data_IF_162694213598
#
_entry.id   IF_162694213598
#
_cell.length_a   1.000
_cell.length_b   1.000
_cell.length_c   1.000
_cell.angle_alpha   90.00
_cell.angle_beta   90.00
_cell.angle_gamma   90.00
#
_symmetry.space_group_name_H-M   'P 1'
#
loop_
_entity.id
_entity.type
_entity.pdbx_description
1 polymer ?
#
# COMPACT_ATOMS: atom_id res chain seq x y z
N UNK A 1 -5.49 -31.44 -12.55
CA UNK A 1 -4.75 -32.33 -11.33
C UNK A 1 -3.63 -31.29 -10.55
N UNK A 2 -2.41 -31.45 -11.35
CA UNK A 2 -0.71 -30.21 -10.53
C UNK A 2 -1.56 -28.77 -10.69
N UNK A 3 -2.28 -28.41 -11.71
CA UNK A 3 -2.77 -27.02 -11.63
C UNK A 3 -3.65 -26.09 -10.41
N UNK A 4 -4.72 -27.46 -10.22
CA UNK A 4 -5.38 -27.28 -9.07
C UNK A 4 -5.01 -27.56 -7.87
N UNK A 5 -4.01 -28.69 -7.64
CA UNK A 5 -3.09 -28.36 -6.37
C UNK A 5 -2.30 -27.08 -6.18
N UNK A 6 -1.47 -26.89 -7.14
CA UNK A 6 -0.69 -25.61 -7.05
C UNK A 6 -1.74 -24.62 -5.84
N UNK A 7 -3.24 -24.38 -7.16
CA UNK A 7 -3.37 -23.06 -6.58
C UNK A 7 -4.48 -23.49 -5.43
N UNK A 8 -4.78 -24.45 -4.78
CA UNK A 8 -5.09 -24.89 -3.25
C UNK A 8 -3.97 -24.47 -2.16
N UNK A 9 -2.75 -25.17 -2.82
CA UNK A 9 -1.20 -24.36 -1.76
C UNK A 9 -1.38 -23.20 -2.37
N UNK A 10 -1.14 -22.57 -3.23
CA UNK A 10 -1.29 -20.72 -2.95
C UNK A 10 -2.19 -20.10 -2.20
N UNK A 11 -3.90 -20.73 -1.91
CA UNK A 11 -4.67 -19.82 -1.02
C UNK A 11 -4.59 -20.40 0.52
N UNK A 12 -3.53 -21.68 0.70
CA UNK A 12 -3.46 -22.14 1.88
C UNK A 12 -2.45 -21.04 2.30
N UNK A 13 -1.44 -20.87 1.92
CA UNK A 13 0.09 -19.90 1.66
C UNK A 13 -0.32 -18.33 2.08
N UNK A 14 -1.59 -18.17 0.84
CA UNK A 14 -2.27 -16.69 1.35
C UNK A 14 -2.73 -16.49 2.70
N UNK A 15 -3.92 -17.51 3.18
CA UNK A 15 -3.98 -17.69 4.12
C UNK A 15 -2.96 -17.73 5.30
N UNK A 16 -1.76 -18.30 5.14
CA UNK A 16 -1.41 -18.08 6.56
C UNK A 16 -0.19 -17.07 6.43
N UNK A 17 0.06 -16.11 5.33
CA UNK A 17 0.56 -15.08 5.36
C UNK A 17 -0.42 -13.81 5.82
N UNK A 18 -1.76 -13.54 5.60
CA UNK A 18 -2.65 -12.85 5.62
C UNK A 18 -3.03 -12.72 7.00
N UNK A 19 -3.16 -14.14 7.72
CA UNK A 19 -2.53 -13.84 9.76
C UNK A 19 -1.47 -13.57 9.77
N UNK A 20 -0.28 -13.17 9.43
CA UNK A 20 0.71 -12.54 9.82
C UNK A 20 0.48 -10.52 9.96
N UNK A 21 -0.35 -10.86 9.13
CA UNK A 21 -1.46 -9.12 8.94
C UNK A 21 -1.55 -8.53 10.32
N UNK A 22 -0.37 -7.39 10.75
CA UNK A 22 -0.71 -6.68 12.28
C UNK A 22 -1.35 -5.09 12.01
N UNK A 23 -1.49 -5.15 10.92
CA UNK A 23 -1.63 -4.06 10.81
C UNK A 23 -3.13 -3.74 9.68
N UNK A 24 -3.39 -2.30 9.22
CA UNK A 24 -4.82 -1.93 8.59
C UNK A 24 -4.65 -0.71 8.01
N UNK A 25 -5.06 -0.80 6.65
CA UNK A 25 -4.76 0.47 5.74
C UNK A 25 -6.13 1.43 5.46
N UNK A 26 -6.75 2.25 5.17
CA UNK A 26 -7.40 3.00 4.78
C UNK A 26 -7.01 3.71 3.54
N UNK A 27 -7.77 3.30 2.13
CA UNK A 27 -7.46 3.90 0.79
C UNK A 27 -8.12 4.91 0.63
N UNK A 28 -7.43 6.06 0.23
CA UNK A 28 -8.34 7.64 -0.15
C UNK A 28 -7.77 7.97 -1.78
N UNK A 29 -8.93 8.23 -2.48
CA UNK A 29 -8.61 8.68 -3.56
C UNK A 29 -9.30 10.20 -4.15
N UNK A 30 -8.31 10.61 -4.70
CA UNK A 30 -8.88 11.78 -5.20
C UNK A 30 -10.00 11.84 -6.59
N UNK A 31 -11.34 11.92 -6.32
CA UNK A 31 -12.63 12.22 -7.39
C UNK A 31 -12.99 13.04 -7.66
N UNK A 32 -13.48 13.21 -9.33
CA UNK A 32 -14.06 14.26 -9.54
C UNK A 32 -15.79 14.27 -8.70
N UNK A 33 -16.32 15.30 -8.05
CA UNK A 33 -17.64 15.41 -8.22
C UNK A 33 -18.45 16.58 -7.68
N UNK A 34 -19.47 15.96 -9.27
CA UNK A 34 -20.33 17.09 -9.47
C UNK A 34 -21.24 17.61 -8.16
N UNK A 35 -21.23 18.75 -8.26
CA UNK A 35 -22.57 19.67 -7.30
C UNK A 35 -23.60 19.37 -8.42
N UNK A 36 -24.46 18.45 -7.56
CA UNK A 36 -26.07 19.06 -8.34
C UNK A 36 -26.82 19.94 -8.86
N UNK A 37 -26.57 21.11 -7.62
CA UNK A 37 -27.06 22.75 -7.98
C UNK A 37 -26.20 23.18 -8.50
N UNK A 38 -24.92 23.58 -8.28
CA UNK A 38 -24.13 24.38 -8.71
C UNK A 38 -23.77 24.14 -10.20
N UNK A 39 -23.77 22.50 -10.35
CA UNK A 39 -23.25 22.29 -11.66
C UNK A 39 -21.25 22.11 -11.92
N UNK A 40 -20.94 22.50 -10.78
CA UNK A 40 -19.34 22.65 -10.75
C UNK A 40 -18.73 21.19 -10.34
N UNK A 41 -17.89 21.10 -10.92
CA UNK A 41 -16.97 19.49 -10.52
C UNK A 41 -15.78 20.05 -9.84
N UNK A 42 -15.79 19.31 -8.60
CA UNK A 42 -14.83 19.59 -7.96
C UNK A 42 -13.87 18.42 -7.13
N UNK A 43 -12.64 18.56 -7.02
CA UNK A 43 -11.93 16.99 -6.29
C UNK A 43 -11.99 17.03 -5.06
N UNK A 44 -12.35 15.27 -4.47
CA UNK A 44 -12.96 15.60 -3.43
C UNK A 44 -12.13 13.64 -2.57
N UNK A 45 -11.46 13.99 -1.67
CA UNK A 45 -11.46 12.56 -0.78
C UNK A 45 -11.97 11.99 -0.81
N UNK A 46 -12.19 11.11 -0.90
CA UNK A 46 -12.70 9.53 -1.59
C UNK A 46 -12.49 8.11 -0.74
N UNK A 47 -13.00 7.59 0.45
CA UNK A 47 -12.32 6.30 1.06
C UNK A 47 -13.26 5.03 0.21
N UNK A 48 -11.98 4.82 -0.51
CA UNK A 48 -12.52 3.73 -1.60
C UNK A 48 -12.54 2.09 -0.80
N UNK A 49 -11.31 2.15 0.48
CA UNK A 49 -11.08 0.83 0.69
C UNK A 49 -10.66 1.41 2.56
N UNK A 50 -11.65 0.85 3.38
CA UNK A 50 -11.45 0.88 4.69
C UNK A 50 -11.11 0.00 5.50
N UNK A 51 -10.66 -0.31 6.43
CA UNK A 51 -9.93 -0.97 7.20
C UNK A 51 -9.13 -1.91 6.89
N UNK A 52 -8.63 -2.10 5.92
CA UNK A 52 -8.49 -3.72 4.56
C UNK A 52 -6.99 -4.00 5.63
N UNK A 53 -6.72 -5.03 6.59
CA UNK A 53 -5.83 -6.20 6.62
C UNK A 53 -4.33 -5.81 5.83
N UNK A 54 -3.56 -5.14 6.34
CA UNK A 54 -2.36 -5.29 5.74
C UNK A 54 -0.91 -5.64 6.75
N UNK A 55 0.21 -5.42 5.93
CA UNK A 55 1.39 -5.66 6.59
C UNK A 55 2.62 -4.18 6.11
N UNK A 56 2.54 -3.38 7.00
CA UNK A 56 4.06 -2.86 6.77
C UNK A 56 5.51 -3.47 6.99
N UNK A 57 6.46 -3.86 6.12
CA UNK A 57 7.54 -4.03 6.18
C UNK A 57 8.61 -2.49 5.48
N UNK A 58 9.85 -3.19 6.50
CA UNK A 58 10.63 -2.16 6.12
C UNK A 58 12.39 -3.03 5.73
N UNK A 59 13.21 -2.47 4.70
CA UNK A 59 14.24 -2.79 4.23
C UNK A 59 15.20 -1.70 3.99
N UNK A 60 16.92 -1.93 4.58
CA UNK A 60 16.88 -0.77 4.40
C UNK A 60 18.27 -1.35 3.38
N UNK A 61 18.00 -0.02 2.54
CA UNK A 61 19.19 0.01 1.40
C UNK A 61 20.10 1.16 1.97
N UNK A 62 20.92 0.82 1.98
CA UNK A 62 22.22 1.41 2.05
C UNK A 62 23.07 2.43 0.91
N UNK A 63 23.09 3.43 0.19
CA UNK A 63 23.38 4.16 -0.52
C UNK A 63 24.32 4.06 -0.63
N UNK A 64 25.62 2.77 -2.24
CA UNK A 64 26.28 3.28 -2.37
C UNK A 64 26.78 4.26 -2.98
N UNK A 65 26.56 5.67 -3.11
CA UNK A 65 26.73 6.69 -3.70
C UNK A 65 28.42 7.06 -3.78
N UNK A 66 29.64 6.84 -4.28
CA UNK A 66 30.87 7.29 -4.44
C UNK A 66 30.52 8.45 -4.73
N UNK A 67 30.08 9.59 -4.01
CA UNK A 67 30.49 11.34 -4.13
C UNK A 67 30.74 11.81 -2.64
N UNK A 68 31.78 12.01 -2.23
CA UNK A 68 31.64 12.67 -1.10
C UNK A 68 30.75 13.64 -0.25
N UNK A 69 29.95 12.98 0.78
CA UNK A 69 28.98 13.87 1.29
C UNK A 69 28.11 12.27 2.13
N UNK A 70 28.35 12.02 3.16
CA UNK A 70 27.38 11.32 4.05
C UNK A 70 26.57 10.35 3.55
N UNK A 71 27.29 8.88 3.71
CA UNK A 71 26.38 7.91 3.63
C UNK A 71 24.81 8.01 3.99
N UNK A 72 23.94 8.39 3.34
CA UNK A 72 22.58 8.32 3.38
C UNK A 72 21.91 7.05 3.45
N UNK A 73 21.42 6.60 4.74
CA UNK A 73 20.65 5.26 4.47
C UNK A 73 19.33 5.74 4.24
N UNK A 74 18.66 4.64 3.11
CA UNK A 74 17.23 5.13 2.93
C UNK A 74 16.89 3.73 3.28
N UNK A 75 15.61 4.25 3.91
CA UNK A 75 14.44 2.87 3.90
C UNK A 75 13.49 2.93 2.92
N UNK A 76 13.36 2.12 2.12
CA UNK A 76 11.92 1.53 1.66
C UNK A 76 11.03 1.15 2.56
N UNK A 77 9.82 1.71 2.03
CA UNK A 77 8.38 0.77 3.02
C UNK A 77 7.76 0.14 2.30
N UNK A 78 7.70 -0.90 2.58
CA UNK A 78 6.11 -1.68 1.47
C UNK A 78 5.02 -2.07 2.08
N UNK A 79 4.30 -1.93 1.38
CA UNK A 79 2.80 -2.63 1.84
C UNK A 79 2.12 -3.67 1.24
N UNK A 80 2.07 -4.82 2.13
CA UNK A 80 1.69 -5.76 1.83
C UNK A 80 0.09 -5.83 1.95
N UNK A 81 -0.36 -6.48 0.90
CA UNK A 81 -2.23 -6.83 0.95
C UNK A 81 -2.47 -8.42 0.51
N UNK A 82 -3.78 -8.32 0.42
CA UNK A 82 -4.35 -9.22 -0.54
C UNK A 82 -4.07 -8.91 -2.01
N UNK A 83 -3.49 -9.95 -2.90
CA UNK A 83 -3.77 -9.51 -4.44
C UNK A 83 -4.54 -9.14 -4.95
N UNK A 84 -5.85 -8.94 -4.45
CA UNK A 84 -7.26 -9.38 -4.85
C UNK A 84 -7.43 -7.77 -4.69
N UNK A 85 -6.95 -7.08 -3.68
CA UNK A 85 -6.80 -5.24 -2.97
C UNK A 85 -6.70 -4.70 -4.45
N UNK A 86 -7.35 -3.26 -4.58
CA UNK A 86 -7.59 -2.81 -6.29
C UNK A 86 -6.99 -1.00 -5.26
N UNK A 87 -5.95 -0.88 -5.54
CA UNK A 87 -5.53 0.64 -5.38
C UNK A 87 -4.97 1.33 -6.44
N UNK A 88 -5.81 2.59 -6.96
CA UNK A 88 -4.70 3.51 -7.72
C UNK A 88 -3.58 4.26 -7.39
N UNK A 89 -3.07 4.28 -8.57
CA UNK A 89 -1.15 5.31 -8.14
C UNK A 89 -2.04 6.73 -7.76
N UNK A 90 -1.22 6.90 -6.90
CA UNK A 90 -1.13 8.30 -6.40
C UNK A 90 -2.78 8.39 -5.09
N UNK A 91 -3.24 7.26 -4.61
CA UNK A 91 -3.80 7.31 -3.71
C UNK A 91 -2.93 7.27 -2.70
N UNK A 92 -3.55 7.89 -1.74
CA UNK A 92 -3.43 8.26 0.27
C UNK A 92 -3.58 7.19 0.80
N UNK A 93 -2.66 6.59 1.20
CA UNK A 93 -3.02 4.99 1.94
C UNK A 93 -2.47 5.37 3.63
N UNK A 94 -3.59 5.38 3.96
CA UNK A 94 -3.43 5.63 6.04
C UNK A 94 -3.06 4.57 6.51
N UNK A 95 -1.87 4.13 6.94
CA UNK A 95 -1.81 2.83 7.43
C UNK A 95 -1.77 3.21 9.15
N UNK A 96 -2.20 1.85 10.04
CA UNK A 96 -2.19 1.95 11.27
C UNK A 96 -1.44 0.69 11.61
N UNK A 97 -0.49 0.58 11.87
CA UNK A 97 0.44 -0.82 12.65
C UNK A 97 1.44 -0.88 14.08
N UNK A 98 1.20 -1.56 14.96
CA UNK A 98 1.54 -1.46 15.96
C UNK A 98 1.19 -0.30 17.03
N UNK A 99 0.16 0.17 16.67
CA UNK A 99 -0.33 1.55 17.50
C UNK A 99 0.23 2.99 16.88
N UNK A 100 0.72 2.66 15.70
CA UNK A 100 1.29 3.88 14.77
C UNK A 100 0.44 3.82 13.89
N UNK A 101 0.54 5.44 13.33
CA UNK A 101 -0.81 5.93 12.33
C UNK A 101 -0.23 6.53 11.74
N UNK A 102 0.36 6.10 9.87
CA UNK A 102 1.20 7.16 9.30
C UNK A 102 0.38 7.49 7.79
N UNK A 103 0.33 8.18 7.24
CA UNK A 103 -0.28 8.54 5.91
C UNK A 103 1.08 8.39 4.86
N UNK A 104 0.87 7.40 3.68
CA UNK A 104 1.84 7.50 2.23
C UNK A 104 1.16 7.45 1.30
N UNK A 105 1.97 7.69 0.24
CA UNK A 105 1.45 7.54 -0.98
C UNK A 105 1.89 6.63 -1.74
N UNK A 106 0.52 5.64 -2.52
CA UNK A 106 0.82 4.75 -3.42
C UNK A 106 1.51 5.22 -4.62
N UNK A 107 3.22 5.41 -4.66
CA UNK A 107 4.19 5.67 -5.43
C UNK A 107 4.37 4.77 -6.92
N UNK A 108 3.93 3.64 -6.99
CA UNK A 108 4.11 2.65 -8.07
C UNK A 108 2.79 1.89 -8.37
N UNK A 109 3.31 1.18 -9.29
CA UNK A 109 1.84 -0.32 -9.14
C UNK A 109 2.99 -1.27 -8.92
N UNK A 110 1.04 -1.76 -8.39
CA UNK A 110 1.64 -3.20 -7.28
C UNK A 110 2.37 -3.92 -7.91
N UNK A 111 3.22 -4.97 -7.05
CA UNK A 111 3.97 -6.37 -7.76
C UNK A 111 2.99 -7.15 -7.19
N UNK A 112 2.21 -7.88 -8.15
CA UNK A 112 0.98 -8.68 -7.55
C UNK A 112 1.47 -10.51 -7.60
N UNK A 113 1.94 -10.67 -6.63
CA UNK A 113 1.96 -12.69 -6.50
C UNK A 113 0.71 -13.10 -6.57
N UNK A 114 0.48 -14.34 -6.40
CA UNK A 114 -0.66 -15.62 -6.27
C UNK A 114 -1.42 -15.36 -4.38
N UNK A 115 -0.68 -15.21 -3.88
CA UNK A 115 -0.56 -15.05 -2.51
C UNK A 115 -0.50 -13.67 -1.97
N UNK A 116 0.02 -12.07 -2.69
CA UNK A 116 0.03 -11.08 -1.87
C UNK A 116 0.22 -10.48 -3.13
N UNK A 117 -0.18 -8.82 -2.85
CA UNK A 117 0.37 -7.77 -3.72
C UNK A 117 1.67 -7.29 -2.49
N UNK A 118 2.72 -6.58 -2.96
CA UNK A 118 3.41 -5.66 -2.62
C UNK A 118 3.48 -3.95 -3.68
N UNK A 119 3.56 -3.00 -2.47
CA UNK A 119 3.61 -1.94 -2.93
C UNK A 119 4.49 -0.80 -2.08
N UNK A 120 5.31 -0.44 -2.70
CA UNK A 120 6.64 0.72 -2.80
C UNK A 120 5.87 2.05 -1.91
N UNK A 121 6.09 2.48 -0.94
CA UNK A 121 5.17 3.25 -0.61
C UNK A 121 6.10 4.96 -0.15
N UNK A 122 5.93 5.60 -0.50
CA UNK A 122 6.56 6.82 -0.08
C UNK A 122 6.11 7.58 1.30
N UNK A 123 6.73 8.29 2.46
CA UNK A 123 5.87 8.80 3.26
C UNK A 123 5.62 10.02 3.01
N UNK A 124 4.29 10.43 3.44
CA UNK A 124 3.76 11.78 2.78
C UNK A 124 4.02 12.85 4.04
N UNK A 125 4.96 14.22 3.59
CA UNK A 125 4.81 15.33 4.06
C UNK A 125 3.91 15.88 4.30
N UNK A 126 3.19 15.74 2.95
CA UNK A 126 2.00 16.47 2.70
C UNK A 126 0.53 16.51 3.66
N UNK A 127 0.75 15.35 4.27
CA UNK A 127 -0.69 15.17 5.25
C UNK A 127 0.21 15.07 7.09
N UNK A 128 1.65 15.28 7.14
CA UNK A 128 1.66 15.29 8.45
C UNK A 128 1.26 16.92 8.99
#
# INVERSE_FOLDING_TARGET
>A
MISDAIKKMQAMARKAQEETYDGKCTVTEFQPIKDSRTKITSEKEVVVLEDEPCRLSYSNVSAVDQTESAAKTAQVTKLFLSPDTKIKSGSKITVTQAGITRAYECSGVPAVYPTHQEIVLILSERYA
#
